data_IF_039998066208
#
_entry.id   IF_039998066208
#
_cell.length_a   1.000
_cell.length_b   1.000
_cell.length_c   1.000
_cell.angle_alpha   90.00
_cell.angle_beta   90.00
_cell.angle_gamma   90.00
#
_symmetry.space_group_name_H-M   'P 1'
#
loop_
_entity.id
_entity.type
_entity.pdbx_description
1 polymer ?
#
# COMPACT_ATOMS: atom_id res chain seq x y z
N UNK A 1 -7.76 12.32 -3.33
CA UNK A 1 -7.88 10.89 -2.74
C UNK A 1 -7.14 10.74 -1.03
N UNK A 2 -8.19 9.82 -0.50
CA UNK A 2 -7.58 9.64 1.19
C UNK A 2 -7.34 8.49 1.33
N UNK A 3 -6.24 8.18 1.96
CA UNK A 3 -5.54 6.41 1.79
C UNK A 3 -5.33 6.12 3.05
N UNK A 4 -5.22 5.01 3.60
CA UNK A 4 -4.49 4.36 4.79
C UNK A 4 -2.83 3.98 4.54
N UNK A 5 -2.18 4.30 5.07
CA UNK A 5 -0.74 3.84 4.80
C UNK A 5 -0.35 3.28 6.06
N UNK A 6 -0.06 2.07 5.79
CA UNK A 6 -0.07 1.38 7.25
C UNK A 6 1.58 0.69 7.53
N UNK A 7 1.90 0.33 8.37
CA UNK A 7 3.56 -0.12 8.60
C UNK A 7 3.47 -1.30 9.35
N UNK A 8 4.31 -2.17 10.09
CA UNK A 8 4.11 -3.19 10.84
C UNK A 8 4.64 -2.10 12.52
N UNK A 9 3.95 -2.60 13.40
CA UNK A 9 4.19 -2.32 14.90
C UNK A 9 4.97 -3.23 15.32
N UNK A 10 5.91 -3.22 16.35
CA UNK A 10 6.75 -3.62 17.27
C UNK A 10 6.39 -4.56 18.03
N UNK A 11 4.61 -4.86 18.04
CA UNK A 11 4.10 -5.70 18.81
C UNK A 11 3.06 -6.78 17.91
N UNK A 12 3.58 -6.86 16.99
CA UNK A 12 2.83 -7.73 15.98
C UNK A 12 1.55 -7.52 15.59
N UNK A 13 1.58 -6.01 15.94
CA UNK A 13 -0.23 -5.01 14.94
C UNK A 13 0.29 -4.33 13.97
N UNK A 14 -0.54 -3.44 13.66
CA UNK A 14 0.27 -2.32 12.60
C UNK A 14 -0.09 -0.92 13.30
N UNK A 15 0.36 -0.08 12.39
CA UNK A 15 0.17 1.39 12.86
C UNK A 15 -0.76 1.97 11.50
N UNK A 16 -1.41 2.79 11.48
CA UNK A 16 -2.22 3.09 10.09
C UNK A 16 -2.46 4.44 10.26
N UNK A 17 -2.08 5.44 9.47
CA UNK A 17 -1.95 6.63 8.99
C UNK A 17 -2.46 7.44 8.05
N UNK A 18 -3.13 8.48 8.08
CA UNK A 18 -4.37 9.04 6.88
C UNK A 18 -3.48 9.83 5.88
N UNK A 19 -3.26 9.09 4.83
CA UNK A 19 -2.69 9.96 3.48
C UNK A 19 -3.13 10.81 2.67
N UNK A 20 -3.22 11.78 1.99
CA UNK A 20 -4.02 12.46 1.42
C UNK A 20 -3.11 12.70 -0.04
N UNK A 21 -3.62 12.03 -1.24
CA UNK A 21 -2.76 12.33 -2.90
C UNK A 21 -3.91 13.31 -3.11
N UNK A 22 -3.45 14.38 -4.01
CA UNK A 22 -4.17 15.36 -5.09
C UNK A 22 -3.08 15.06 -6.41
N UNK A 23 -3.68 14.88 -7.14
CA UNK A 23 -2.85 14.65 -8.65
C UNK A 23 -3.44 15.99 -9.32
N UNK A 24 -2.63 16.94 -9.55
CA UNK A 24 -2.62 17.82 -10.71
C UNK A 24 -2.09 18.17 -12.19
N UNK A 25 -1.88 19.25 -12.66
CA UNK A 25 -1.39 19.40 -13.78
C UNK A 25 -0.18 19.30 -13.81
N UNK A 26 0.90 18.02 -13.94
CA UNK A 26 2.30 18.60 -13.66
C UNK A 26 2.68 18.20 -11.85
N UNK A 27 1.54 18.25 -11.15
CA UNK A 27 1.84 18.13 -9.58
C UNK A 27 1.52 17.20 -9.10
N UNK A 28 2.00 16.76 -8.35
CA UNK A 28 1.45 15.57 -6.80
C UNK A 28 1.22 16.61 -5.64
N UNK A 29 0.68 16.39 -4.66
CA UNK A 29 0.22 17.10 -3.75
C UNK A 29 -0.33 16.13 -2.39
N UNK A 30 0.76 15.77 -1.68
CA UNK A 30 0.96 14.54 -0.31
C UNK A 30 0.74 15.47 0.80
N UNK A 31 -0.37 14.94 1.50
CA UNK A 31 -0.63 15.25 3.11
C UNK A 31 -0.82 13.87 4.29
N UNK A 32 0.47 14.34 4.82
CA UNK A 32 0.70 13.19 6.25
C UNK A 32 0.22 14.01 7.20
N UNK A 33 -0.11 12.74 8.07
CA UNK A 33 -0.09 13.30 10.29
C UNK A 33 1.07 13.03 10.88
N UNK A 34 1.72 11.82 9.97
CA UNK A 34 3.38 12.33 10.94
C UNK A 34 4.44 12.46 9.91
N UNK A 35 5.43 12.49 11.04
CA UNK A 35 6.68 12.55 10.11
C UNK A 35 7.69 10.89 10.08
N UNK A 36 8.18 10.39 9.06
CA UNK A 36 8.54 9.23 8.62
C UNK A 36 7.47 8.28 7.71
N UNK A 37 7.60 8.38 6.67
CA UNK A 37 6.85 7.60 5.44
C UNK A 37 7.34 6.96 4.90
N UNK A 38 7.04 5.65 4.19
CA UNK A 38 7.19 5.22 3.07
C UNK A 38 7.57 5.76 1.85
N UNK A 39 7.43 7.00 1.98
CA UNK A 39 8.38 7.23 0.36
C UNK A 39 9.69 8.11 0.13
N UNK A 40 10.30 7.74 1.83
CA UNK A 40 12.61 8.42 1.94
C UNK A 40 12.03 7.34 0.35
N UNK A 41 12.01 6.33 -0.18
CA UNK A 41 12.98 5.93 -1.63
C UNK A 41 12.45 6.65 -2.63
N UNK A 42 11.51 6.89 -2.66
CA UNK A 42 11.18 7.71 -3.88
C UNK A 42 11.52 9.07 -3.71
N UNK A 43 11.63 9.50 -2.78
CA UNK A 43 12.19 10.96 -2.35
C UNK A 43 13.98 11.07 -2.73
N UNK A 44 14.77 9.67 -2.38
CA UNK A 44 16.13 8.94 -2.99
C UNK A 44 16.28 8.48 -4.53
N UNK A 45 15.21 8.09 -4.58
CA UNK A 45 15.11 7.80 -5.98
C UNK A 45 15.00 9.56 -7.05
N UNK A 46 13.75 10.10 -6.90
CA UNK A 46 14.05 11.86 -7.58
C UNK A 46 15.34 12.37 -7.27
N UNK A 47 15.87 12.05 -5.90
CA UNK A 47 17.43 12.87 -5.89
C UNK A 47 18.45 12.15 -6.86
N UNK A 48 18.37 10.78 -7.17
CA UNK A 48 19.48 10.28 -7.47
C UNK A 48 19.57 10.38 -8.98
N UNK A 49 17.98 10.41 -9.48
CA UNK A 49 17.99 10.94 -11.12
C UNK A 49 17.62 9.79 -11.33
N UNK A 50 17.16 8.62 -10.69
CA UNK A 50 17.16 6.96 -11.00
C UNK A 50 16.03 6.66 -11.83
N UNK A 51 15.88 5.96 -13.18
CA UNK A 51 14.64 5.41 -13.24
C UNK A 51 13.96 6.32 -14.25
N UNK A 52 12.38 5.72 -14.11
CA UNK A 52 11.64 6.52 -15.62
C UNK A 52 11.14 7.84 -14.38
N UNK A 53 11.09 7.90 -12.92
CA UNK A 53 10.43 8.71 -12.27
C UNK A 53 10.84 10.54 -12.12
N UNK A 54 11.73 10.79 -13.59
CA UNK A 54 12.60 12.01 -13.43
C UNK A 54 11.99 12.44 -15.20
N UNK A 55 11.48 11.44 -15.44
CA UNK A 55 11.36 11.39 -17.42
C UNK A 55 10.12 11.74 -17.28
N UNK A 56 9.07 10.50 -16.69
CA UNK A 56 7.81 10.78 -16.82
C UNK A 56 7.24 12.12 -16.41
N UNK A 57 5.72 11.53 -16.18
CA UNK A 57 4.61 12.82 -15.59
C UNK A 57 4.29 12.83 -14.37
N UNK A 58 3.61 13.84 -13.80
CA UNK A 58 2.88 13.62 -12.32
C UNK A 58 1.96 12.47 -12.39
N UNK A 59 1.66 12.08 -13.48
CA UNK A 59 0.72 10.52 -12.99
C UNK A 59 1.85 9.49 -12.61
N UNK A 60 2.90 9.36 -13.32
CA UNK A 60 3.51 8.30 -12.56
C UNK A 60 4.01 8.64 -11.19
N UNK A 61 4.04 9.78 -10.86
CA UNK A 61 4.75 9.62 -9.61
C UNK A 61 3.79 9.62 -8.28
N UNK A 62 2.49 10.29 -9.41
CA UNK A 62 1.00 9.29 -8.44
C UNK A 62 0.95 8.19 -8.14
N UNK A 63 1.49 7.28 -9.20
CA UNK A 63 1.64 5.41 -9.44
C UNK A 63 2.39 5.30 -8.24
N UNK A 64 3.90 5.92 -8.52
CA UNK A 64 4.73 5.50 -7.78
C UNK A 64 4.35 5.58 -5.77
N UNK A 65 3.84 6.84 -5.94
CA UNK A 65 3.55 7.10 -4.66
C UNK A 65 2.58 5.84 -3.99
N UNK A 66 1.30 5.56 -4.87
CA UNK A 66 0.62 4.51 -4.35
C UNK A 66 1.22 3.14 -4.24
N UNK A 67 2.08 3.07 -5.03
CA UNK A 67 2.88 1.65 -4.99
C UNK A 67 3.53 1.34 -3.60
N UNK A 68 4.05 2.87 -3.35
CA UNK A 68 5.13 2.50 -1.80
C UNK A 68 3.84 2.51 -0.74
N UNK A 69 2.55 2.69 -0.95
CA UNK A 69 1.82 2.74 0.20
C UNK A 69 0.81 1.35 0.20
N UNK A 70 1.15 0.89 -0.98
CA UNK A 70 0.79 -1.24 -1.18
C UNK A 70 2.01 -2.05 -0.56
N UNK A 71 2.84 -1.22 -0.74
CA UNK A 71 4.16 -2.03 -0.18
C UNK A 71 4.09 -2.07 1.25
N UNK A 72 3.51 -1.36 1.75
CA UNK A 72 2.93 -1.22 3.34
C UNK A 72 1.87 -2.31 3.81
N UNK A 73 0.91 -2.50 2.96
CA UNK A 73 0.32 -3.62 3.22
C UNK A 73 0.67 -4.80 3.24
N UNK A 74 1.39 -5.41 2.45
CA UNK A 74 1.92 -6.45 1.71
C UNK A 74 2.92 -6.43 3.30
N UNK A 75 3.88 -6.03 3.99
CA UNK A 75 4.91 -6.02 4.85
C UNK A 75 3.62 -6.10 6.44
N UNK A 76 2.43 -5.55 6.42
CA UNK A 76 1.54 -6.11 7.04
C UNK A 76 1.04 -7.33 7.47
N UNK A 77 0.69 -7.61 5.74
CA UNK A 77 0.02 -8.87 5.68
C UNK A 77 1.38 -10.22 5.94
N UNK A 78 1.84 -9.94 5.80
CA UNK A 78 3.49 -10.97 6.33
C UNK A 78 3.92 -11.18 7.32
N UNK A 79 3.71 -10.48 8.73
CA UNK A 79 3.55 -9.88 9.88
C UNK A 79 2.62 -11.06 10.23
N UNK A 80 1.29 -10.73 9.64
CA UNK A 80 -0.02 -11.41 10.20
C UNK A 80 -0.11 -12.98 9.81
N UNK A 81 0.51 -13.39 9.12
CA UNK A 81 0.74 -14.53 8.44
C UNK A 81 1.47 -15.37 9.49
N UNK A 82 2.69 -14.98 9.95
CA UNK A 82 3.75 -15.54 10.59
C UNK A 82 2.56 -15.50 12.08
N UNK A 83 2.13 -14.79 12.57
CA UNK A 83 1.36 -14.76 14.11
C UNK A 83 0.35 -15.99 13.85
N UNK A 84 -0.34 -16.08 12.55
CA UNK A 84 -1.27 -16.82 12.45
C UNK A 84 -0.66 -18.39 12.74
N UNK A 85 0.61 -18.25 11.77
CA UNK A 85 1.10 -19.78 11.98
C UNK A 85 1.77 -20.03 13.35
N UNK A 86 1.71 -19.30 14.03
CA UNK A 86 2.51 -19.21 15.93
C UNK A 86 1.46 -19.58 16.23
N UNK A 87 -0.26 -19.21 16.19
CA UNK A 87 -0.69 -19.47 17.07
C UNK A 87 -1.97 -20.90 16.69
N UNK A 88 -1.38 -21.14 15.06
CA UNK A 88 -1.50 -22.42 14.50
C UNK A 88 -1.32 -23.72 15.32
N UNK A 89 0.35 -23.13 15.88
CA UNK A 89 1.18 -24.35 16.48
C UNK A 89 0.51 -24.51 18.13
N UNK A 90 0.68 -23.61 18.88
CA UNK A 90 -0.16 -23.12 19.93
C UNK A 90 -1.48 -24.47 19.97
N UNK A 91 -2.30 -24.01 18.93
CA UNK A 91 -3.46 -24.73 19.01
C UNK A 91 -3.46 -26.38 19.06
N UNK A 92 -2.39 -26.84 17.79
CA UNK A 92 -2.27 -28.18 17.82
C UNK A 92 -1.64 -28.77 19.07
N UNK A 93 -0.84 -28.28 19.67
CA UNK A 93 0.08 -28.73 20.60
C UNK A 93 -0.68 -28.55 21.90
N UNK A 94 -1.01 -27.68 22.43
CA UNK A 94 -1.60 -27.78 23.90
C UNK A 94 -2.23 -26.69 24.13
N UNK A 95 -3.57 -26.44 23.73
CA UNK A 95 -4.30 -25.28 23.56
C UNK A 95 -4.67 -24.59 25.18
N UNK A 96 -4.51 -23.42 25.60
CA UNK A 96 -4.90 -23.06 27.16
C UNK A 96 -5.53 -21.63 26.76
N UNK A 97 -5.64 -20.91 27.95
CA UNK A 97 -6.81 -19.56 28.31
C UNK A 97 -5.71 -18.12 27.71
N UNK A 98 -4.47 -18.61 27.28
CA UNK A 98 -3.55 -17.17 26.98
C UNK A 98 -3.74 -17.68 25.06
N UNK A 99 -3.73 -18.78 24.56
CA UNK A 99 -4.03 -19.29 22.92
C UNK A 99 -5.65 -18.47 22.91
N UNK A 100 -6.16 -18.69 23.56
CA UNK A 100 -7.84 -18.25 23.23
C UNK A 100 -7.52 -16.50 23.27
N UNK A 101 -6.96 -16.39 24.11
CA UNK A 101 -6.72 -14.79 24.34
C UNK A 101 -5.99 -14.33 22.81
N UNK A 102 -4.99 -14.86 22.54
CA UNK A 102 -4.03 -14.46 21.59
C UNK A 102 -5.33 -14.58 20.04
N UNK A 103 -6.20 -15.37 20.03
CA UNK A 103 -7.02 -15.85 18.77
C UNK A 103 -8.21 -14.87 19.03
N UNK A 104 -8.67 -14.13 20.21
CA UNK A 104 -9.32 -12.91 19.75
C UNK A 104 -8.92 -11.95 19.57
N UNK A 105 -7.34 -11.40 20.09
CA UNK A 105 -6.67 -10.40 19.82
C UNK A 105 -6.59 -10.40 17.85
N UNK A 106 -5.66 -11.66 17.69
CA UNK A 106 -5.74 -11.29 15.96
C UNK A 106 -6.37 -11.09 15.60
N UNK A 107 -8.42 -11.47 15.77
CA UNK A 107 -9.28 -11.50 14.89
C UNK A 107 -9.50 -9.74 15.21
N UNK A 108 -9.76 -9.66 16.14
CA UNK A 108 -9.32 -7.88 16.15
C UNK A 108 -8.91 -6.90 15.11
N UNK A 109 -7.65 -7.79 15.62
CA UNK A 109 -6.49 -7.19 14.71
C UNK A 109 -7.13 -7.05 12.82
N UNK A 110 -7.34 -8.53 12.61
CA UNK A 110 -7.40 -8.51 10.80
C UNK A 110 -8.84 -8.21 10.56
N UNK A 111 -9.69 -7.79 11.54
CA UNK A 111 -10.97 -6.67 11.62
C UNK A 111 -10.81 -5.04 11.32
N UNK A 112 -9.70 -4.86 12.05
CA UNK A 112 -8.95 -3.38 11.21
C UNK A 112 -8.47 -3.67 10.20
N UNK A 113 -7.23 -4.32 9.96
CA UNK A 113 -6.82 -4.30 8.93
C UNK A 113 -7.57 -4.30 7.63
N UNK A 114 -8.40 -5.55 7.62
CA UNK A 114 -9.36 -4.91 6.38
C UNK A 114 -10.40 -3.68 6.45
N UNK A 115 -10.59 -3.10 7.48
CA UNK A 115 -11.42 -1.67 7.17
C UNK A 115 -10.54 -0.71 6.91
N UNK A 116 -9.09 -1.16 7.31
CA UNK A 116 -8.20 -0.23 7.40
C UNK A 116 -7.84 -0.34 5.41
N UNK A 117 -7.78 -1.43 4.93
CA UNK A 117 -7.58 -1.82 3.83
C UNK A 117 -8.57 -1.56 1.97
N UNK A 118 -9.96 -1.57 2.80
CA UNK A 118 -11.10 -1.05 2.34
C UNK A 118 -11.52 -0.09 1.29
N UNK A 119 -10.69 0.79 2.10
CA UNK A 119 -11.06 2.55 1.01
C UNK A 119 -9.92 2.25 -0.49
N UNK A 120 -9.24 1.64 -0.15
CA UNK A 120 -7.85 1.20 -1.11
C UNK A 120 -8.93 1.17 -2.86
N UNK A 121 -9.64 -0.12 -2.15
CA UNK A 121 -10.23 -1.10 -2.95
C UNK A 121 -11.06 0.14 -4.24
N UNK A 122 -11.62 1.14 -3.64
CA UNK A 122 -12.47 1.82 -3.94
C UNK A 122 -12.06 3.22 -4.75
N UNK A 123 -10.56 3.70 -4.29
CA UNK A 123 -9.63 4.31 -4.85
C UNK A 123 -9.15 4.20 -5.95
N UNK A 124 -8.57 2.60 -6.39
CA UNK A 124 -7.97 1.41 -7.17
C UNK A 124 -8.75 1.59 -8.51
N UNK A 125 -10.62 1.32 -8.07
CA UNK A 125 -11.72 1.32 -9.05
C UNK A 125 -11.93 2.44 -9.67
N UNK A 126 -11.83 3.38 -8.98
CA UNK A 126 -11.46 4.63 -9.72
C UNK A 126 -10.72 4.92 -10.32
N UNK A 127 -9.54 4.62 -10.25
CA UNK A 127 -8.34 4.77 -11.36
C UNK A 127 -8.29 4.30 -12.82
N UNK A 128 -8.62 2.95 -12.35
CA UNK A 128 -9.02 1.87 -13.91
C UNK A 128 -10.29 1.91 -14.31
N UNK A 129 -11.65 3.13 -13.39
CA UNK A 129 -12.29 3.49 -14.45
C UNK A 129 -11.76 4.73 -15.29
N UNK A 130 -11.33 5.56 -15.38
CA UNK A 130 -10.41 6.40 -16.21
C UNK A 130 -10.78 7.36 -16.43
N UNK A 131 -11.35 8.16 -15.86
CA UNK A 131 -12.61 9.04 -15.67
C UNK A 131 -11.56 10.77 -15.41
N UNK A 132 -10.20 10.64 -15.27
CA UNK A 132 -9.74 11.62 -14.78
C UNK A 132 -8.60 12.06 -16.46
N UNK A 133 -8.77 13.31 -16.78
CA UNK A 133 -7.75 13.72 -17.80
C UNK A 133 -6.43 14.07 -17.35
N UNK A 134 -6.33 13.62 -16.20
CA UNK A 134 -4.69 14.03 -15.49
C UNK A 134 -4.13 12.38 -15.40
N UNK A 135 -4.88 11.62 -15.79
CA UNK A 135 -4.02 10.11 -16.01
C UNK A 135 -3.85 9.91 -17.41
N UNK A 136 -3.03 9.55 -18.11
CA UNK A 136 -2.27 9.43 -19.49
C UNK A 136 -2.76 8.09 -19.59
N UNK A 137 -2.88 7.76 -20.81
CA UNK A 137 -3.07 6.23 -21.19
C UNK A 137 -2.19 5.55 -21.33
N UNK A 138 -1.13 5.91 -21.61
CA UNK A 138 0.55 5.23 -21.36
C UNK A 138 0.92 5.07 -19.84
N UNK A 139 0.36 5.03 -18.93
CA UNK A 139 0.28 4.22 -17.63
C UNK A 139 -0.43 3.55 -17.57
N UNK A 140 -1.40 3.30 -18.32
CA UNK A 140 -2.16 1.84 -18.16
C UNK A 140 -1.77 0.69 -19.23
N UNK A 141 -0.38 1.10 -20.07
CA UNK A 141 -0.19 0.28 -20.80
C UNK A 141 1.46 -0.22 -20.42
N UNK A 142 1.33 -1.37 -19.72
CA UNK A 142 2.88 -1.76 -19.74
C UNK A 142 2.57 -3.48 -19.72
N UNK A 143 1.87 -3.65 -21.23
CA UNK A 143 1.87 -5.26 -21.50
C UNK A 143 2.09 -4.94 -22.97
N UNK A 144 2.94 -4.40 -23.51
CA UNK A 144 2.92 -4.67 -25.22
C UNK A 144 3.86 -5.23 -25.84
N UNK A 145 3.91 -6.63 -25.56
CA UNK A 145 4.84 -7.54 -27.19
C UNK A 145 4.99 -7.13 -28.21
N UNK A 146 5.54 -6.31 -29.32
CA UNK A 146 5.67 -5.94 -30.29
C UNK A 146 5.18 -6.50 -31.34
N UNK A 147 3.88 -6.75 -31.84
CA UNK A 147 3.81 -7.24 -32.94
C UNK A 147 4.26 -6.32 -34.60
N UNK A 148 4.91 -6.68 -35.21
CA UNK A 148 5.61 -6.05 -36.45
C UNK A 148 4.65 -6.80 -37.51
N UNK A 149 3.89 -5.72 -38.23
CA UNK A 149 3.07 -6.30 -39.64
C UNK A 149 3.87 -5.19 -40.63
N UNK A 150 4.40 -5.18 -41.55
CA UNK A 150 4.34 -4.81 -43.07
C UNK A 150 3.09 -4.78 -43.38
#
# INVERSE_FOLDING_TARGET
MAIRMLSPDSDGGFRSEQVSLVLGSGYVLSFQEQQGDVFERIRERLRAGAGRLRTEGADYLFYALLDAIIDGYFAVIEVFGERIEGIEEEVVTEPDRETLQAIYALKRSLIALRRAVWPLRDVVAELERGESPLILDSTSSTSGTPTTTP
#
